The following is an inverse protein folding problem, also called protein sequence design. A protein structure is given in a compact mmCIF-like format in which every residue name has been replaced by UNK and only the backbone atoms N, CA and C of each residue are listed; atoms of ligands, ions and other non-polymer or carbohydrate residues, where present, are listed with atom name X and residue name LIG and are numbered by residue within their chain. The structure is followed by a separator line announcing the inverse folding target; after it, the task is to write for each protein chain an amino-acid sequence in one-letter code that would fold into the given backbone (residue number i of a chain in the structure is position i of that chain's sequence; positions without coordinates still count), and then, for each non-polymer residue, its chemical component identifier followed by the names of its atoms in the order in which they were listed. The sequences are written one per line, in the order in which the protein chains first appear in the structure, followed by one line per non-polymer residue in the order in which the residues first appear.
data_IF_419049296690
#
_entry.id   IF_419049296690
#
_cell.length_a   1.000
_cell.length_b   1.000
_cell.length_c   1.000
_cell.angle_alpha   90.00
_cell.angle_beta   90.00
_cell.angle_gamma   90.00
#
_symmetry.space_group_name_H-M   'P 1'
#
loop_
_entity.id
_entity.type
_entity.pdbx_description
1 polymer ?
#
# COMPACT_ATOMS: atom_id res chain seq x y z
N UNK A 1 9.49 -9.72 -13.83
CA UNK A 1 8.28 -9.34 -14.25
C UNK A 1 7.28 -8.41 -12.84
N UNK A 2 6.62 -7.59 -13.19
CA UNK A 2 6.21 -6.65 -12.12
C UNK A 2 5.20 -6.90 -11.19
N UNK A 3 5.66 -7.73 -9.94
CA UNK A 3 4.10 -9.18 -9.83
C UNK A 3 3.35 -7.93 -8.98
N UNK A 4 3.11 -6.51 -9.08
CA UNK A 4 2.46 -5.40 -8.36
C UNK A 4 1.63 -4.97 -9.71
N UNK A 5 0.17 -4.71 -9.59
CA UNK A 5 -0.83 -4.05 -9.97
C UNK A 5 -0.11 -2.72 -10.69
N UNK A 6 0.25 -1.79 -11.78
CA UNK A 6 0.83 -0.71 -11.77
C UNK A 6 -0.14 0.50 -11.03
N UNK A 7 0.58 1.24 -10.06
CA UNK A 7 -0.41 2.37 -9.49
C UNK A 7 0.13 3.69 -10.90
N UNK A 8 -1.07 4.26 -11.25
CA UNK A 8 -0.54 5.76 -11.24
C UNK A 8 0.02 6.60 -10.38
N UNK A 9 1.81 7.30 -10.64
CA UNK A 9 2.27 8.60 -10.06
C UNK A 9 1.72 9.45 -9.74
N UNK A 10 0.56 10.09 -10.05
CA UNK A 10 -0.52 11.00 -9.95
C UNK A 10 -1.45 10.25 -8.67
N UNK A 11 -1.50 8.97 -8.62
CA UNK A 11 -2.32 8.34 -7.11
C UNK A 11 -1.78 8.54 -6.30
N UNK A 12 -0.78 8.15 -6.09
CA UNK A 12 0.65 8.43 -4.74
C UNK A 12 0.68 10.07 -4.85
N UNK A 13 0.76 10.27 -5.58
CA UNK A 13 0.93 11.79 -5.50
C UNK A 13 0.05 12.52 -4.94
N UNK A 14 -1.26 11.94 -5.05
CA UNK A 14 -2.53 13.08 -4.55
C UNK A 14 -2.91 12.40 -3.48
N UNK A 15 -2.29 11.59 -2.83
CA UNK A 15 -2.36 10.74 -1.24
C UNK A 15 -1.42 11.26 -0.17
N UNK A 16 0.19 11.48 -1.04
CA UNK A 16 1.05 12.50 0.04
C UNK A 16 0.83 13.59 0.08
N UNK A 17 -0.19 14.14 -0.72
CA UNK A 17 -0.22 15.75 -0.66
C UNK A 17 -1.40 15.96 0.67
N UNK A 18 -2.01 14.78 0.86
CA UNK A 18 -2.76 15.13 1.78
C UNK A 18 -2.30 14.86 3.14
N UNK A 19 -1.23 14.22 3.08
CA UNK A 19 -0.17 13.89 4.46
C UNK A 19 -0.27 12.51 4.59
N UNK A 20 -0.72 11.48 3.39
CA UNK A 20 -0.69 9.97 3.88
C UNK A 20 0.76 9.22 3.36
N UNK A 21 1.22 8.57 4.12
CA UNK A 21 2.44 8.18 3.69
C UNK A 21 1.83 6.43 3.21
N UNK A 22 2.62 6.67 2.04
CA UNK A 22 1.84 5.31 0.67
C UNK A 22 2.95 4.47 0.82
N UNK A 23 2.20 3.13 0.83
CA UNK A 23 3.22 2.14 0.21
C UNK A 23 2.85 1.09 -0.91
N UNK A 24 3.60 0.94 -2.05
CA UNK A 24 2.86 0.28 -3.17
C UNK A 24 3.88 -1.17 -3.43
N UNK A 25 3.06 -1.85 -2.94
CA UNK A 25 4.21 -3.31 -2.72
C UNK A 25 3.19 -4.36 -3.38
N UNK A 26 3.84 -5.94 -3.60
CA UNK A 26 2.78 -6.94 -4.49
C UNK A 26 2.36 -7.23 -2.83
N UNK A 27 1.06 -8.00 -3.36
CA UNK A 27 0.26 -8.36 -2.37
C UNK A 27 0.42 -9.21 -0.89
N UNK A 28 1.42 -10.24 -1.03
CA UNK A 28 1.76 -10.86 -0.08
C UNK A 28 2.84 -9.68 0.69
N UNK A 29 3.44 -8.94 0.57
CA UNK A 29 4.57 -8.10 1.04
C UNK A 29 3.37 -6.93 1.24
N UNK A 30 2.33 -6.17 0.92
CA UNK A 30 1.59 -5.24 1.67
C UNK A 30 1.10 -5.85 2.64
N UNK A 31 0.49 -7.29 2.94
CA UNK A 31 0.28 -8.02 3.98
C UNK A 31 0.70 -8.27 4.88
N UNK A 32 1.82 -8.46 4.76
CA UNK A 32 2.71 -8.58 6.05
C UNK A 32 3.26 -7.28 6.49
N UNK A 33 3.37 -6.17 5.83
CA UNK A 33 3.87 -4.53 6.09
C UNK A 33 2.26 -3.65 6.83
N UNK A 34 1.22 -4.24 6.25
CA UNK A 34 0.26 -3.58 7.35
C UNK A 34 -0.18 -4.22 8.08
N UNK A 35 0.16 -5.59 8.74
CA UNK A 35 -0.13 -6.74 9.45
C UNK A 35 1.12 -5.94 10.77
N UNK A 36 2.23 -5.29 10.63
CA UNK A 36 3.13 -4.68 11.00
C UNK A 36 3.07 -3.82 11.46
N UNK A 37 2.07 -2.67 11.02
CA UNK A 37 2.06 -1.48 11.33
C UNK A 37 0.76 -1.51 12.25
N UNK A 38 -0.35 -2.48 12.18
CA UNK A 38 -1.38 -2.60 12.54
C UNK A 38 -0.92 -3.40 13.86
N UNK A 39 0.10 -4.27 14.21
CA UNK A 39 0.79 -4.52 15.21
C UNK A 39 1.34 -3.80 16.27
N UNK A 40 1.71 -2.74 15.48
CA UNK A 40 2.43 -1.17 16.28
C UNK A 40 1.73 -0.32 16.72
N UNK A 41 -0.01 -0.39 16.42
CA UNK A 41 -1.00 0.33 16.91
C UNK A 41 -0.81 1.39 15.90
N UNK A 42 -0.45 1.71 14.59
CA UNK A 42 -0.06 2.57 14.05
C UNK A 42 -1.84 2.60 12.72
N UNK A 43 -2.44 3.90 12.62
CA UNK A 43 -3.54 4.12 11.98
C UNK A 43 -3.41 3.85 10.58
N UNK A 44 -3.51 2.59 10.10
CA UNK A 44 -3.51 2.01 9.02
C UNK A 44 -4.72 1.56 8.03
N UNK A 45 -4.44 2.10 6.61
CA UNK A 45 -5.37 1.26 6.07
C UNK A 45 -4.68 0.85 4.38
N UNK A 46 -5.47 -0.42 3.92
CA UNK A 46 -5.03 -0.80 2.79
C UNK A 46 -5.90 -1.21 1.71
N UNK A 47 -5.64 -1.21 0.38
CA UNK A 47 -6.54 -1.84 -0.67
C UNK A 47 -5.47 -2.82 -1.36
N UNK A 48 -5.81 -4.61 -1.71
CA UNK A 48 -5.31 -5.43 -1.80
C UNK A 48 -5.98 -5.47 -3.32
N UNK A 49 -5.06 -5.98 -4.20
CA UNK A 49 -5.46 -7.26 -5.61
C UNK A 49 -5.22 -7.95 -5.22
N UNK A 50 -6.15 -9.56 -4.56
CA UNK A 50 -5.57 -10.86 -4.95
C UNK A 50 -5.23 -11.52 -5.98
N UNK A 51 -5.44 -10.95 -6.91
CA UNK A 51 -5.18 -11.93 -8.39
C UNK A 51 -4.12 -11.18 -9.31
N UNK A 52 -4.51 -11.09 -10.40
CA UNK A 52 -3.38 -10.31 -11.47
C UNK A 52 -4.89 -10.18 -12.68
#
# INVERSE_FOLDING_TARGET
MSEALKVPPSTVEYLEKQGIDVRVLQTEQAVKEYNALVAQGVRVGGVFHSTC
#
